data_IF_626481816902
#
_entry.id   IF_626481816902
#
_cell.length_a   1.000
_cell.length_b   1.000
_cell.length_c   1.000
_cell.angle_alpha   90.00
_cell.angle_beta   90.00
_cell.angle_gamma   90.00
#
_symmetry.space_group_name_H-M   'P 1'
#
loop_
_entity.id
_entity.type
_entity.pdbx_description
1 polymer ?
#
# COMPACT_ATOMS: atom_id res chain seq x y z
N UNK A 1 25.34 -75.47 26.34
CA UNK A 1 24.93 -74.38 25.15
C UNK A 1 24.42 -73.39 25.74
N UNK A 2 23.59 -73.12 26.92
CA UNK A 2 22.33 -72.47 27.10
C UNK A 2 23.21 -70.96 27.74
N UNK A 3 23.85 -71.19 28.36
CA UNK A 3 24.23 -69.59 29.16
C UNK A 3 25.13 -68.35 28.41
N UNK A 4 25.22 -68.73 27.51
CA UNK A 4 26.64 -67.80 26.52
C UNK A 4 25.35 -67.27 25.76
N UNK A 5 24.49 -67.39 25.28
CA UNK A 5 23.19 -66.40 24.42
C UNK A 5 22.24 -65.98 25.27
N UNK A 6 22.20 -65.82 26.60
CA UNK A 6 21.20 -65.55 27.57
C UNK A 6 22.20 -63.95 28.00
N UNK A 7 23.30 -64.31 28.16
CA UNK A 7 24.19 -62.84 28.43
C UNK A 7 24.58 -61.84 27.43
N UNK A 8 24.12 -62.30 25.81
CA UNK A 8 24.11 -61.40 25.05
C UNK A 8 22.72 -60.96 24.24
N UNK A 9 21.79 -61.81 24.70
CA UNK A 9 20.64 -61.11 24.54
C UNK A 9 19.80 -59.86 25.51
N UNK A 10 20.57 -60.09 26.88
CA UNK A 10 21.01 -59.16 27.99
C UNK A 10 21.46 -57.63 27.70
N UNK A 11 22.60 -57.87 27.02
CA UNK A 11 23.59 -56.87 26.78
C UNK A 11 22.87 -55.81 25.66
N UNK A 12 22.30 -56.96 24.54
CA UNK A 12 21.04 -56.15 23.44
C UNK A 12 20.60 -55.05 24.22
N UNK A 13 19.91 -55.76 24.84
CA UNK A 13 18.80 -55.19 25.65
C UNK A 13 19.58 -54.09 26.30
N UNK A 14 20.15 -54.08 27.58
CA UNK A 14 21.02 -52.64 28.12
C UNK A 14 21.55 -51.76 27.06
N UNK A 15 22.13 -52.66 25.89
CA UNK A 15 22.62 -51.04 25.04
C UNK A 15 21.58 -50.78 24.23
N UNK A 16 20.46 -51.04 23.97
CA UNK A 16 18.94 -50.27 23.75
C UNK A 16 18.11 -49.48 24.52
N UNK A 17 18.47 -50.09 25.92
CA UNK A 17 17.77 -49.21 27.06
C UNK A 17 18.69 -47.88 27.08
N UNK A 18 20.01 -48.07 27.35
CA UNK A 18 21.15 -46.93 27.60
C UNK A 18 20.97 -46.12 25.96
N UNK A 19 20.55 -46.45 24.79
CA UNK A 19 20.55 -45.71 23.93
C UNK A 19 19.05 -44.82 23.84
N UNK A 20 17.76 -45.40 24.56
CA UNK A 20 16.77 -44.80 24.95
C UNK A 20 16.66 -44.06 25.71
N UNK A 21 17.64 -44.34 26.40
CA UNK A 21 17.73 -43.07 27.74
C UNK A 21 18.99 -42.11 27.55
N UNK A 22 19.59 -42.21 26.46
CA UNK A 22 20.56 -41.16 25.65
C UNK A 22 19.25 -40.53 24.70
N UNK A 23 18.95 -40.84 23.88
CA UNK A 23 17.51 -40.18 23.18
C UNK A 23 16.36 -38.88 24.35
N UNK A 24 15.78 -39.98 25.24
CA UNK A 24 15.59 -39.28 26.30
C UNK A 24 16.10 -37.81 26.90
N UNK A 25 17.18 -38.21 27.69
CA UNK A 25 18.03 -37.30 28.05
C UNK A 25 18.40 -35.84 26.82
N UNK A 26 18.63 -36.20 25.67
CA UNK A 26 19.54 -35.89 24.66
C UNK A 26 17.55 -34.74 24.24
N UNK A 27 16.21 -35.41 24.15
CA UNK A 27 15.31 -34.59 24.23
C UNK A 27 14.86 -33.84 25.46
N UNK A 28 14.81 -34.13 26.71
CA UNK A 28 14.99 -33.31 27.64
C UNK A 28 15.80 -32.12 27.86
N UNK A 29 17.15 -32.04 27.38
CA UNK A 29 17.78 -30.74 27.44
C UNK A 29 17.77 -30.42 25.82
N UNK A 30 17.23 -30.60 24.79
CA UNK A 30 16.74 -29.45 24.12
C UNK A 30 15.67 -29.31 24.41
N UNK A 31 14.82 -29.56 25.26
CA UNK A 31 13.73 -28.76 25.68
C UNK A 31 14.11 -27.98 26.38
N UNK A 32 15.01 -27.57 27.42
CA UNK A 32 15.53 -26.97 28.16
C UNK A 32 16.12 -25.83 27.74
N UNK A 33 17.07 -26.13 26.59
CA UNK A 33 17.32 -25.35 25.71
C UNK A 33 16.29 -24.51 24.40
N UNK A 34 15.06 -24.59 24.57
CA UNK A 34 14.25 -24.01 23.61
C UNK A 34 13.86 -23.14 24.68
N UNK A 35 13.02 -23.78 26.12
CA UNK A 35 12.57 -23.02 26.87
C UNK A 35 13.13 -21.54 27.47
N UNK A 36 14.59 -21.88 27.54
CA UNK A 36 15.97 -20.72 28.08
C UNK A 36 15.77 -19.90 26.32
N UNK A 37 16.30 -20.04 25.59
CA UNK A 37 15.72 -19.16 24.29
C UNK A 37 14.76 -18.31 24.13
N UNK A 38 13.40 -19.16 24.50
CA UNK A 38 12.16 -18.31 23.98
C UNK A 38 12.22 -17.39 25.36
N UNK A 39 12.54 -17.72 26.30
CA UNK A 39 12.38 -16.77 27.60
C UNK A 39 13.56 -15.72 27.66
N UNK A 40 14.74 -15.50 26.87
CA UNK A 40 15.58 -14.91 26.46
C UNK A 40 15.05 -13.97 25.35
N UNK A 41 14.57 -14.34 24.42
CA UNK A 41 13.68 -14.11 23.31
C UNK A 41 12.99 -12.97 23.58
N UNK A 42 11.83 -13.61 25.01
CA UNK A 42 10.93 -12.66 24.99
C UNK A 42 11.50 -11.08 25.93
N UNK A 43 12.50 -11.91 27.02
CA UNK A 43 13.38 -10.31 27.74
C UNK A 43 13.48 -9.65 26.68
N UNK A 44 14.55 -9.66 25.75
CA UNK A 44 14.98 -8.69 25.05
C UNK A 44 14.39 -8.32 24.00
N UNK A 45 13.47 -8.82 23.46
CA UNK A 45 12.25 -8.31 22.45
C UNK A 45 10.69 -8.22 23.23
N UNK A 46 10.44 -7.21 23.62
CA UNK A 46 9.46 -6.69 24.36
C UNK A 46 8.13 -6.65 22.70
N UNK A 47 6.89 -6.98 23.03
CA UNK A 47 5.99 -7.11 22.49
C UNK A 47 5.46 -6.25 20.86
N UNK A 48 5.56 -4.77 21.70
CA UNK A 48 6.32 -3.92 20.53
C UNK A 48 7.58 -3.91 19.46
N UNK A 49 8.55 -4.58 19.89
CA UNK A 49 9.98 -4.78 19.21
C UNK A 49 10.37 -6.00 18.99
N UNK A 50 8.62 -7.27 19.15
CA UNK A 50 9.30 -8.30 18.43
C UNK A 50 9.51 -8.38 17.08
N UNK A 51 10.65 -8.90 16.58
CA UNK A 51 10.91 -8.59 15.07
C UNK A 51 9.59 -9.53 14.05
N UNK A 52 9.21 -10.51 14.62
CA UNK A 52 8.31 -11.02 14.01
C UNK A 52 6.97 -10.18 13.59
N UNK A 53 6.72 -9.62 14.75
CA UNK A 53 5.42 -8.84 14.91
C UNK A 53 5.96 -7.56 14.20
N UNK A 54 6.98 -7.10 13.93
CA UNK A 54 7.27 -5.70 13.21
C UNK A 54 7.26 -5.99 11.63
N UNK A 55 7.79 -7.48 11.35
CA UNK A 55 7.59 -7.50 10.20
C UNK A 55 6.38 -7.70 9.74
N UNK A 56 5.57 -8.48 10.27
CA UNK A 56 4.05 -8.54 9.83
C UNK A 56 3.10 -7.28 10.14
N UNK A 57 3.32 -6.44 10.76
CA UNK A 57 2.83 -4.75 10.74
C UNK A 57 3.41 -4.25 9.73
N UNK A 58 4.87 -3.91 9.07
CA UNK A 58 5.16 -3.75 8.16
C UNK A 58 4.70 -3.96 6.93
N UNK A 59 4.30 -5.71 6.32
CA UNK A 59 3.57 -6.34 5.75
C UNK A 59 2.19 -5.40 5.63
N UNK A 60 1.64 -5.66 6.09
CA UNK A 60 0.38 -4.60 6.77
C UNK A 60 0.49 -3.79 6.48
N UNK A 61 1.28 -2.28 6.51
CA UNK A 61 1.36 -1.02 6.26
C UNK A 61 1.86 -1.15 4.67
N UNK A 62 2.88 -1.80 4.31
CA UNK A 62 2.65 -1.55 2.98
C UNK A 62 1.05 -2.56 1.68
N UNK A 63 0.49 -3.52 2.12
CA UNK A 63 -0.21 -3.52 1.20
C UNK A 63 -2.01 -2.34 1.59
N UNK A 64 -1.65 -1.40 2.97
CA UNK A 64 -2.84 -0.88 3.36
C UNK A 64 -2.40 0.74 2.53
N UNK A 65 -0.69 0.52 2.31
CA UNK A 65 -0.20 1.59 1.31
C UNK A 65 -0.82 1.58 0.33
N UNK A 66 -0.22 0.70 -0.67
CA UNK A 66 -1.02 0.05 -1.90
C UNK A 66 -2.53 0.53 -2.03
N UNK A 67 -3.43 0.15 -0.76
CA UNK A 67 -4.85 0.34 -1.04
C UNK A 67 -5.01 1.92 -1.45
N UNK A 68 -4.44 2.88 -0.51
CA UNK A 68 -4.32 3.69 -0.29
C UNK A 68 -4.32 4.39 -1.43
N UNK A 69 -3.11 3.94 -2.15
CA UNK A 69 -2.56 4.69 -3.51
C UNK A 69 -3.88 4.46 -4.27
N UNK A 70 -4.39 3.55 -4.35
CA UNK A 70 -5.17 2.93 -5.69
C UNK A 70 -6.67 3.97 -5.60
N UNK A 71 -7.30 3.64 -3.81
CA UNK A 71 -8.11 5.10 -3.77
C UNK A 71 -7.87 6.33 -4.23
N UNK A 72 -6.68 6.91 -4.02
CA UNK A 72 -6.07 8.53 -3.86
C UNK A 72 -6.15 8.80 -5.88
N UNK A 73 -5.96 7.55 -6.45
CA UNK A 73 -5.67 7.53 -8.17
C UNK A 73 -7.09 7.35 -8.36
N UNK A 74 -8.13 6.72 -7.84
CA UNK A 74 -9.67 6.88 -7.89
C UNK A 74 -10.05 7.86 -8.15
N UNK A 75 -10.06 8.73 -6.85
CA UNK A 75 -10.50 10.21 -5.86
C UNK A 75 -10.29 10.74 -6.79
N UNK A 76 -8.87 11.25 -7.33
CA UNK A 76 -8.13 11.98 -8.57
C UNK A 76 -9.17 11.97 -9.93
N UNK A 77 -8.97 11.00 -10.19
CA UNK A 77 -9.97 10.64 -11.75
C UNK A 77 -11.50 11.23 -11.67
N UNK A 78 -12.09 10.66 -10.28
CA UNK A 78 -13.31 10.95 -10.56
C UNK A 78 -13.60 12.81 -10.20
N UNK A 79 -12.90 13.58 -9.52
CA UNK A 79 -12.53 14.97 -9.31
C UNK A 79 -12.21 15.76 -10.85
N UNK A 80 -11.48 14.84 -11.30
CA UNK A 80 -11.44 15.37 -12.81
C UNK A 80 -12.66 15.36 -14.05
N UNK A 81 -13.30 13.91 -13.79
CA UNK A 81 -14.60 13.81 -14.69
C UNK A 81 -15.63 14.98 -14.29
N UNK A 82 -15.52 15.04 -12.96
CA UNK A 82 -16.70 16.07 -12.39
C UNK A 82 -16.35 17.82 -12.74
N UNK A 83 -14.76 17.72 -12.83
CA UNK A 83 -14.57 19.10 -13.07
C UNK A 83 -14.49 19.55 -14.77
N UNK A 84 -14.59 18.05 -15.58
CA UNK A 84 -14.91 18.18 -16.94
C UNK A 84 -16.92 18.41 -17.18
N UNK A 85 -17.44 17.36 -16.67
CA UNK A 85 -18.69 17.57 -16.76
C UNK A 85 -19.63 19.03 -16.27
N UNK A 86 -18.48 19.24 -15.27
CA UNK A 86 -18.87 21.01 -14.47
C UNK A 86 -18.40 22.27 -15.74
N UNK A 87 -17.67 22.31 -16.18
CA UNK A 87 -16.97 22.95 -17.52
C UNK A 87 -18.11 22.55 -18.48
N UNK A 88 -18.16 21.61 -19.50
CA UNK A 88 -19.05 21.15 -20.34
C UNK A 88 -20.77 21.68 -20.21
N UNK A 89 -21.31 21.52 -18.84
CA UNK A 89 -22.43 22.28 -18.60
C UNK A 89 -22.82 23.71 -18.49
N UNK A 90 -21.27 24.11 -17.47
CA UNK A 90 -21.29 25.79 -18.01
C UNK A 90 -21.13 26.51 -18.84
N UNK A 91 -20.54 25.87 -20.10
CA UNK A 91 -19.84 26.59 -21.20
C UNK A 91 -21.39 26.43 -22.29
N UNK A 92 -21.87 25.14 -22.07
CA UNK A 92 -22.94 24.66 -22.86
C UNK A 92 -24.47 25.49 -22.55
N UNK A 93 -25.00 25.96 -21.11
CA UNK A 93 -25.15 26.94 -20.80
C UNK A 93 -25.12 28.27 -21.18
N UNK A 94 -23.96 28.86 -20.78
CA UNK A 94 -23.44 29.91 -21.00
C UNK A 94 -23.78 30.61 -22.63
N UNK A 95 -23.59 29.19 -23.53
CA UNK A 95 -23.26 29.83 -24.68
C UNK A 95 -25.13 29.55 -25.81
N UNK A 96 -25.99 29.18 -24.45
CA UNK A 96 -27.20 28.95 -24.94
C UNK A 96 -28.09 30.47 -24.54
N UNK A 97 -27.04 31.02 -23.06
CA UNK A 97 -27.81 32.05 -22.87
C UNK A 97 -27.42 33.64 -23.75
N UNK A 98 -25.80 33.47 -24.19
CA UNK A 98 -25.68 34.62 -25.18
C UNK A 98 -26.34 34.05 -26.60
N UNK A 99 -27.08 32.96 -27.34
CA UNK A 99 -27.56 32.84 -28.32
C UNK A 99 -29.27 33.69 -27.51
N UNK A 100 -29.79 33.31 -26.77
CA UNK A 100 -30.90 34.08 -26.61
C UNK A 100 -31.06 35.87 -26.01
N UNK A 101 -29.48 36.42 -25.59
CA UNK A 101 -29.42 37.59 -25.10
C UNK A 101 -29.41 37.94 -27.00
N UNK A 102 -28.84 37.55 -28.06
CA UNK A 102 -28.63 37.60 -29.33
C UNK A 102 -30.09 37.90 -29.84
N UNK A 103 -30.81 36.79 -29.44
CA UNK A 103 -32.15 36.76 -30.09
C UNK A 103 -32.74 37.95 -29.95
N UNK A 104 -32.74 38.16 -28.48
CA UNK A 104 -33.34 39.23 -27.39
C UNK A 104 -33.29 40.65 -27.68
N UNK A 105 -31.82 40.92 -28.22
CA UNK A 105 -31.43 42.39 -28.31
C UNK A 105 -30.91 42.71 -27.27
N UNK A 106 -30.57 41.86 -26.26
CA UNK A 106 -30.12 42.36 -25.08
C UNK A 106 -28.55 42.04 -25.52
N UNK A 107 -27.47 43.10 -24.90
CA UNK A 107 -26.03 43.14 -24.74
C UNK A 107 -25.41 41.51 -24.60
N UNK A 108 -24.43 40.95 -24.77
CA UNK A 108 -23.89 39.87 -24.56
C UNK A 108 -22.97 39.68 -24.12
N UNK A 109 -23.23 38.94 -22.47
CA UNK A 109 -21.87 39.09 -21.71
C UNK A 109 -21.26 38.41 -22.16
N UNK A 110 -20.14 39.07 -22.24
CA UNK A 110 -18.55 38.56 -22.75
C UNK A 110 -18.29 37.97 -21.41
N UNK A 111 -16.99 36.88 -21.89
CA UNK A 111 -16.32 35.98 -20.78
C UNK A 111 -15.27 36.68 -19.92
N UNK A 112 -14.72 37.64 -20.58
CA UNK A 112 -13.65 38.77 -19.89
C UNK A 112 -14.82 39.27 -18.30
N UNK A 113 -15.66 40.12 -18.92
CA UNK A 113 -16.86 40.64 -18.10
C UNK A 113 -17.71 39.94 -17.02
N UNK A 114 -17.52 38.21 -16.88
CA UNK A 114 -18.10 37.56 -15.94
C UNK A 114 -17.35 36.60 -14.60
N UNK A 115 -17.32 37.47 -13.48
CA UNK A 115 -16.34 37.63 -12.33
C UNK A 115 -16.52 35.77 -11.93
N UNK A 116 -17.79 35.05 -11.99
CA UNK A 116 -17.86 33.62 -10.92
C UNK A 116 -17.11 32.68 -12.39
N UNK A 117 -16.99 33.29 -14.13
CA UNK A 117 -16.60 32.15 -14.71
C UNK A 117 -15.27 32.23 -14.80
N UNK A 118 -14.58 33.41 -14.80
CA UNK A 118 -13.37 33.98 -14.75
C UNK A 118 -12.69 32.99 -13.12
N UNK A 119 -13.13 33.19 -11.71
CA UNK A 119 -13.08 32.65 -10.60
C UNK A 119 -12.84 31.14 -10.80
N UNK A 120 -14.01 30.72 -11.44
CA UNK A 120 -13.91 29.01 -11.70
C UNK A 120 -12.81 28.91 -11.90
N UNK A 121 -12.73 29.14 -13.56
CA UNK A 121 -11.39 28.64 -14.33
C UNK A 121 -10.22 28.81 -13.36
N UNK A 122 -10.02 29.88 -12.45
CA UNK A 122 -8.57 30.19 -11.59
C UNK A 122 -8.74 28.84 -10.77
N UNK A 123 -9.65 28.62 -10.25
CA UNK A 123 -9.86 27.57 -9.38
C UNK A 123 -9.40 25.95 -9.88
N UNK A 124 -9.77 26.22 -11.15
CA UNK A 124 -9.29 24.77 -12.00
C UNK A 124 -8.12 24.55 -12.55
N UNK A 125 -7.51 26.34 -12.88
CA UNK A 125 -5.81 26.27 -13.20
C UNK A 125 -5.05 26.22 -11.71
N UNK A 126 -5.22 26.70 -10.82
CA UNK A 126 -4.81 26.09 -9.83
C UNK A 126 -4.76 24.48 -9.29
N UNK A 127 -6.18 24.31 -9.15
CA UNK A 127 -6.01 22.46 -8.94
C UNK A 127 -5.30 21.57 -9.81
N UNK A 128 -5.17 21.92 -10.84
CA UNK A 128 -4.01 21.68 -12.41
C UNK A 128 -2.84 21.72 -11.87
N UNK A 129 -2.25 22.86 -11.69
CA UNK A 129 -0.98 23.47 -11.08
C UNK A 129 -0.61 22.56 -9.94
N UNK A 130 -1.64 22.01 -9.08
CA UNK A 130 -1.39 21.72 -7.70
C UNK A 130 -0.96 19.98 -7.90
N UNK A 131 -1.65 19.70 -9.13
CA UNK A 131 -1.32 18.08 -9.34
C UNK A 131 -0.22 18.17 -10.30
N UNK A 132 0.34 18.89 -11.04
CA UNK A 132 1.60 18.89 -11.38
C UNK A 132 2.40 19.34 -10.66
N UNK A 133 2.32 20.08 -10.14
CA UNK A 133 3.52 20.57 -8.99
C UNK A 133 4.56 19.70 -8.79
N UNK A 134 3.63 18.68 -7.71
CA UNK A 134 3.48 17.49 -7.41
C UNK A 134 3.92 16.33 -7.79
N UNK A 135 3.50 16.15 -9.23
CA UNK A 135 4.39 15.23 -9.95
C UNK A 135 6.27 15.56 -10.77
N UNK A 136 6.32 16.96 -10.19
CA UNK A 136 7.93 17.15 -10.79
C UNK A 136 9.38 17.27 -9.53
N UNK A 137 8.55 17.29 -8.20
CA UNK A 137 9.65 17.17 -7.42
C UNK A 137 10.50 15.89 -6.66
N UNK A 138 10.26 15.12 -7.65
CA UNK A 138 11.03 13.85 -7.24
C UNK A 138 11.88 13.44 -8.08
N UNK A 139 13.50 14.31 -7.62
CA UNK A 139 14.88 13.39 -8.57
C UNK A 139 14.94 12.18 -8.26
N UNK A 140 15.28 11.12 -8.91
CA UNK A 140 16.15 10.07 -8.74
C UNK A 140 16.24 8.97 -8.15
N UNK A 141 15.61 7.90 -7.90
CA UNK A 141 15.95 6.30 -7.21
C UNK A 141 14.94 6.17 -7.55
N UNK A 142 15.22 4.47 -7.79
CA UNK A 142 13.96 3.30 -7.96
C UNK A 142 12.86 3.75 -9.03
N UNK A 143 12.85 3.67 -10.12
CA UNK A 143 11.24 3.00 -10.46
C UNK A 143 9.95 3.48 -10.82
N UNK A 144 10.01 4.85 -11.39
CA UNK A 144 9.09 5.68 -10.68
C UNK A 144 8.00 5.75 -11.34
N UNK A 145 7.45 5.23 -9.98
CA UNK A 145 5.74 5.29 -10.02
C UNK A 145 4.92 6.17 -10.19
N UNK A 146 5.55 7.47 -10.56
CA UNK A 146 4.67 9.20 -10.76
C UNK A 146 4.35 9.19 -12.32
N UNK A 147 5.75 8.63 -13.05
CA UNK A 147 5.81 8.39 -14.07
C UNK A 147 4.68 7.66 -14.96
N UNK A 148 4.37 6.48 -14.23
CA UNK A 148 3.68 5.34 -14.65
C UNK A 148 1.98 5.89 -14.50
N UNK A 149 1.96 7.26 -13.48
CA UNK A 149 0.66 7.33 -13.22
C UNK A 149 0.11 8.20 -14.08
N UNK A 150 1.29 8.79 -14.57
CA UNK A 150 1.05 10.75 -15.75
C UNK A 150 1.60 10.44 -16.95
N UNK A 151 1.88 8.66 -17.32
CA UNK A 151 2.10 8.74 -18.74
C UNK A 151 1.11 8.34 -19.54
N UNK A 152 -0.12 7.88 -18.81
CA UNK A 152 -1.33 7.57 -19.80
C UNK A 152 -2.15 8.42 -20.00
N UNK A 153 -1.99 10.06 -19.75
CA UNK A 153 -2.52 11.09 -20.03
C UNK A 153 -2.40 11.70 -21.40
N UNK A 154 -1.55 11.38 -22.03
CA UNK A 154 -1.16 11.65 -23.58
C UNK A 154 -0.63 10.93 -25.03
N UNK A 155 -2.05 10.37 -25.28
CA UNK A 155 -2.27 10.09 -26.83
C UNK A 155 -3.34 10.40 -27.08
N UNK A 156 -3.75 11.04 -27.74
CA UNK A 156 -5.40 11.36 -28.10
C UNK A 156 -5.02 12.82 -29.44
N UNK A 157 -4.96 12.25 -30.61
CA UNK A 157 -5.05 13.18 -32.05
C UNK A 157 -6.47 14.13 -31.74
#
# INVERSE_FOLDING_TARGET
MGHQHHLHLHRHHESVENLANLFTQANHDLTVVHHRLEKEFQQIYPENANPMKLVSRIKKIQEDLSTLKEHCRELLAAKQDLIDKAKTVLVGNRSSLQRMQASSGIPITRDSDDPALSNFNQIIDEWTAQISSKAGEQDADSEDINQLLFSAIVQGN
#
